data_IF_226181380082
#
_entry.id   IF_226181380082
#
_cell.length_a   1.000
_cell.length_b   1.000
_cell.length_c   1.000
_cell.angle_alpha   90.00
_cell.angle_beta   90.00
_cell.angle_gamma   90.00
#
_symmetry.space_group_name_H-M   'P 1'
#
loop_
_entity.id
_entity.type
_entity.pdbx_description
1 polymer ?
#
# COMPACT_ATOMS: atom_id res chain seq x y z
N UNK A 1 35.69 -14.09 -39.58
CA UNK A 1 34.38 -13.44 -40.27
C UNK A 1 33.23 -14.53 -40.03
N UNK A 2 32.01 -14.29 -39.17
CA UNK A 2 30.86 -15.05 -38.69
C UNK A 2 30.90 -14.48 -37.70
N UNK A 3 30.54 -13.18 -36.87
CA UNK A 3 28.70 -12.45 -36.61
C UNK A 3 28.44 -13.42 -35.36
N UNK A 4 28.47 -12.54 -34.15
CA UNK A 4 27.84 -12.16 -33.38
C UNK A 4 26.34 -12.77 -33.22
N UNK A 5 25.81 -14.27 -32.61
CA UNK A 5 24.64 -14.58 -32.39
C UNK A 5 24.87 -14.71 -30.80
N UNK A 6 24.04 -12.77 -30.87
CA UNK A 6 23.60 -12.29 -29.53
C UNK A 6 21.75 -12.58 -29.61
N UNK A 7 21.62 -13.93 -29.06
CA UNK A 7 20.18 -14.09 -28.30
C UNK A 7 20.03 -13.69 -27.21
N UNK A 8 19.89 -12.90 -26.44
CA UNK A 8 18.75 -12.64 -25.24
C UNK A 8 18.97 -13.80 -24.35
N UNK A 9 19.95 -14.35 -23.52
CA UNK A 9 19.37 -14.50 -22.22
C UNK A 9 18.37 -13.23 -21.40
N UNK A 10 17.27 -13.43 -21.71
CA UNK A 10 16.16 -12.96 -20.76
C UNK A 10 16.61 -13.47 -19.65
N UNK A 11 17.51 -12.43 -18.57
CA UNK A 11 17.47 -12.70 -17.38
C UNK A 11 16.12 -12.01 -16.92
N UNK A 12 15.13 -12.90 -17.11
CA UNK A 12 14.24 -12.50 -16.15
C UNK A 12 14.24 -12.39 -14.87
N UNK A 13 14.60 -11.37 -14.65
CA UNK A 13 14.91 -11.17 -13.03
C UNK A 13 13.81 -12.01 -11.94
N UNK A 14 14.10 -13.05 -12.14
CA UNK A 14 12.89 -13.71 -10.37
C UNK A 14 12.60 -12.97 -9.87
N UNK A 15 11.94 -12.22 -9.83
CA UNK A 15 10.66 -11.55 -8.80
C UNK A 15 10.99 -12.52 -8.13
N UNK A 16 11.57 -11.80 -6.67
CA UNK A 16 11.61 -13.07 -5.46
C UNK A 16 9.90 -12.92 -4.99
N UNK A 17 9.83 -14.99 -4.90
CA UNK A 17 8.81 -15.17 -4.96
C UNK A 17 8.22 -14.52 -3.30
N UNK A 18 7.38 -13.34 -3.27
CA UNK A 18 6.69 -13.02 -2.03
C UNK A 18 5.81 -14.11 -1.36
N UNK A 19 6.35 -14.55 0.18
CA UNK A 19 5.55 -15.35 0.71
C UNK A 19 4.20 -14.57 1.74
N UNK A 20 3.38 -15.39 1.45
CA UNK A 20 2.26 -14.78 2.20
C UNK A 20 2.45 -13.98 3.10
N UNK A 21 1.81 -12.99 4.12
CA UNK A 21 1.81 -11.79 5.01
C UNK A 21 0.62 -12.71 5.96
N UNK A 22 0.95 -13.48 6.87
CA UNK A 22 0.11 -13.57 8.27
C UNK A 22 0.32 -12.32 8.97
N UNK A 23 -1.23 -11.88 9.04
CA UNK A 23 -1.37 -10.63 10.38
C UNK A 23 -2.63 -10.83 11.09
N UNK A 24 -2.57 -10.27 12.42
CA UNK A 24 -3.59 -10.18 13.17
C UNK A 24 -4.70 -9.28 13.08
N UNK A 25 -5.86 -10.13 12.53
CA UNK A 25 -6.91 -9.40 12.19
C UNK A 25 -7.90 -9.52 13.24
N UNK A 26 -8.55 -8.86 14.10
CA UNK A 26 -9.14 -9.26 16.00
C UNK A 26 -7.76 -10.16 16.28
N UNK A 27 -9.33 -11.37 16.93
CA UNK A 27 -8.38 -12.66 17.48
C UNK A 27 -7.92 -13.59 16.38
N UNK A 28 -8.36 -13.45 14.94
CA UNK A 28 -8.21 -14.07 13.85
C UNK A 28 -6.66 -14.11 13.02
N UNK A 29 -6.17 -15.27 12.90
CA UNK A 29 -5.05 -14.51 11.80
C UNK A 29 -5.40 -14.48 9.82
N UNK A 30 -4.85 -13.69 9.29
CA UNK A 30 -5.59 -13.67 8.38
C UNK A 30 -4.32 -13.82 7.04
N UNK A 31 -4.38 -14.02 6.45
CA UNK A 31 -3.32 -14.51 5.04
C UNK A 31 -3.28 -13.29 3.98
N UNK A 32 -2.34 -12.69 3.84
CA UNK A 32 -2.75 -11.60 2.69
C UNK A 32 -1.59 -12.64 1.46
N UNK A 33 -2.24 -12.69 0.59
CA UNK A 33 -1.16 -12.96 -0.74
C UNK A 33 -0.33 -12.27 -1.31
N UNK A 34 0.54 -11.51 -0.75
CA UNK A 34 1.40 -11.06 -1.33
C UNK A 34 2.12 -10.73 -2.89
N UNK A 35 1.92 -12.50 -3.18
CA UNK A 35 2.44 -12.22 -4.36
C UNK A 35 1.53 -12.31 -5.92
N UNK A 36 0.01 -12.22 -5.34
CA UNK A 36 -1.05 -11.65 -6.27
C UNK A 36 -1.16 -10.16 -6.14
N UNK A 37 -0.79 -8.96 -5.29
CA UNK A 37 -0.63 -8.03 -5.28
C UNK A 37 1.00 -7.35 -6.26
N UNK A 38 2.23 -8.42 -6.07
CA UNK A 38 2.95 -7.83 -6.56
C UNK A 38 2.63 -8.14 -8.41
N UNK A 39 2.11 -8.78 -9.11
CA UNK A 39 1.63 -9.07 -10.18
C UNK A 39 0.78 -7.95 -10.52
N UNK A 40 -0.30 -7.72 -9.72
CA UNK A 40 -1.31 -6.46 -10.06
C UNK A 40 -0.84 -5.31 -10.68
N UNK A 41 0.25 -5.13 -9.14
CA UNK A 41 1.14 -3.55 -9.71
C UNK A 41 2.10 -4.28 -10.86
N UNK A 42 2.83 -5.20 -11.37
CA UNK A 42 3.83 -5.41 -12.50
C UNK A 42 2.67 -5.06 -13.63
N UNK A 43 1.57 -5.90 -13.38
CA UNK A 43 0.77 -5.87 -15.13
C UNK A 43 0.44 -4.17 -15.06
N UNK A 44 0.33 -3.21 -14.42
CA UNK A 44 0.34 -2.05 -14.53
C UNK A 44 1.65 -0.71 -15.54
N UNK A 45 0.75 -0.36 -16.76
CA UNK A 45 2.36 0.25 -17.15
C UNK A 45 2.58 1.75 -16.65
N UNK A 46 1.60 2.24 -16.12
CA UNK A 46 1.84 3.90 -15.01
C UNK A 46 1.89 3.33 -14.20
N UNK A 47 2.34 4.33 -13.62
CA UNK A 47 2.63 4.45 -11.84
C UNK A 47 1.80 4.15 -11.37
N UNK A 48 0.63 5.76 -11.94
CA UNK A 48 -0.59 6.10 -11.17
C UNK A 48 -1.33 4.74 -11.24
N UNK A 49 -1.59 4.23 -11.90
CA UNK A 49 -2.44 3.10 -12.27
C UNK A 49 -2.10 1.75 -11.37
N UNK A 50 -0.80 1.69 -10.76
CA UNK A 50 -0.23 0.72 -10.15
C UNK A 50 -0.35 1.12 -8.56
N UNK A 51 -0.14 2.20 -8.20
CA UNK A 51 -0.90 2.20 -6.95
C UNK A 51 -2.18 2.81 -6.55
N UNK A 52 -3.22 2.74 -7.57
CA UNK A 52 -4.70 2.97 -7.39
C UNK A 52 -4.98 1.27 -7.34
N UNK A 53 -4.35 0.51 -8.24
CA UNK A 53 -3.99 -1.22 -8.26
C UNK A 53 -3.86 -1.59 -7.00
N UNK A 54 -3.11 -1.14 -5.89
CA UNK A 54 -2.59 -1.49 -4.83
C UNK A 54 -3.55 -1.17 -3.67
N UNK A 55 -4.10 0.03 -3.94
CA UNK A 55 -4.74 0.42 -2.90
C UNK A 55 -6.07 0.14 -2.85
N UNK A 56 -6.79 -0.79 -4.49
CA UNK A 56 -7.85 -1.23 -4.24
C UNK A 56 -7.69 -2.82 -3.64
N UNK A 57 -6.59 -3.65 -4.42
CA UNK A 57 -6.12 -4.71 -3.81
C UNK A 57 -6.53 -4.63 -2.32
N UNK A 58 -5.77 -3.88 -1.83
CA UNK A 58 -5.77 -3.98 0.08
C UNK A 58 -6.85 -3.59 0.42
N UNK A 59 -7.75 -2.48 -0.24
CA UNK A 59 -9.16 -2.63 0.64
C UNK A 59 -9.80 -3.85 0.20
N UNK A 60 -9.74 -4.40 -0.75
CA UNK A 60 -10.89 -5.89 -1.16
C UNK A 60 -10.03 -7.25 -0.39
N UNK A 61 -9.07 -7.16 0.31
CA UNK A 61 -8.53 -7.61 0.96
C UNK A 61 -8.46 -7.76 2.51
N UNK A 62 -9.08 -6.36 2.92
CA UNK A 62 -8.95 -6.05 4.44
C UNK A 62 -10.53 -5.30 4.71
N UNK A 63 -11.15 -5.69 5.84
CA UNK A 63 -11.89 -4.64 6.22
C UNK A 63 -11.72 -3.76 6.57
N UNK A 64 -11.19 -2.88 5.67
CA UNK A 64 -10.74 -1.47 6.35
C UNK A 64 -11.74 -0.41 5.55
N UNK A 65 -12.00 1.11 6.20
CA UNK A 65 -12.70 1.62 5.64
C UNK A 65 -11.59 2.99 4.48
N UNK A 66 -11.00 2.35 4.44
CA UNK A 66 -9.96 3.36 3.62
C UNK A 66 -8.24 3.06 3.30
N UNK A 67 -7.32 3.35 2.06
CA UNK A 67 -6.44 3.19 1.71
C UNK A 67 -5.91 4.65 1.41
N UNK A 68 -5.31 5.35 1.17
CA UNK A 68 -4.41 6.05 0.47
C UNK A 68 -2.82 6.07 0.30
N UNK A 69 -2.70 6.48 -0.73
CA UNK A 69 -1.03 7.02 -0.96
C UNK A 69 -0.72 8.41 -1.58
N UNK A 70 0.24 9.01 -1.23
CA UNK A 70 1.03 10.06 -1.63
C UNK A 70 2.42 10.07 -1.86
N UNK A 71 2.39 10.64 -3.06
CA UNK A 71 3.67 10.78 -3.91
C UNK A 71 4.34 12.28 -4.23
N UNK A 72 4.87 12.74 -3.32
CA UNK A 72 5.44 14.32 -3.20
C UNK A 72 6.02 14.94 -4.63
N UNK A 73 6.74 13.71 -5.00
CA UNK A 73 7.81 14.83 -6.79
C UNK A 73 6.48 14.67 -7.73
N UNK A 74 5.23 13.68 -7.73
CA UNK A 74 4.75 13.85 -8.63
C UNK A 74 3.06 14.45 -8.52
N UNK A 75 3.28 14.94 -7.20
CA UNK A 75 1.87 15.64 -6.42
C UNK A 75 0.86 14.95 -6.23
N UNK A 76 0.75 13.36 -6.38
CA UNK A 76 -0.18 12.27 -6.62
C UNK A 76 -0.51 11.68 -5.17
N UNK A 77 -1.80 12.10 -4.92
CA UNK A 77 -2.40 11.95 -4.38
C UNK A 77 -3.69 10.37 -4.87
N UNK A 78 -3.65 9.51 -4.35
CA UNK A 78 -4.67 8.55 -4.33
C UNK A 78 -5.11 7.70 -2.95
N UNK A 79 -6.86 7.43 -3.38
CA UNK A 79 -7.35 6.98 -2.05
C UNK A 79 -8.60 6.08 -2.95
N UNK A 80 -8.10 4.87 -2.11
CA UNK A 80 -9.61 3.57 -2.82
C UNK A 80 -10.08 3.34 -1.29
N UNK A 81 -11.45 3.14 -1.62
CA UNK A 81 -12.48 3.43 -0.35
C UNK A 81 -13.38 2.27 -1.21
N UNK A 82 -13.38 0.89 -0.87
CA UNK A 82 -14.27 0.11 -1.47
C UNK A 82 -16.13 0.34 -0.54
N UNK A 83 -17.11 -0.28 -1.45
CA UNK A 83 -18.35 0.41 -1.62
C UNK A 83 -19.03 -0.29 -0.07
N UNK A 84 -18.68 -0.13 0.91
CA UNK A 84 -19.54 -0.10 2.23
C UNK A 84 -19.35 0.63 3.03
N UNK A 85 -20.49 1.21 2.39
CA UNK A 85 -21.61 2.31 3.17
C UNK A 85 -20.91 3.95 3.35
N UNK A 86 -21.11 5.16 2.32
CA UNK A 86 -20.84 6.09 3.24
C UNK A 86 -19.67 6.82 3.27
N UNK A 87 -18.37 6.94 2.97
CA UNK A 87 -17.02 7.70 3.17
C UNK A 87 -17.83 9.45 3.97
N UNK A 88 -17.71 9.38 5.09
CA UNK A 88 -17.96 10.12 5.60
C UNK A 88 -17.21 11.48 5.36
N UNK A 89 -17.73 12.31 4.58
CA UNK A 89 -16.91 13.48 3.89
C UNK A 89 -15.57 14.15 4.65
N UNK A 90 -16.08 14.00 6.01
CA UNK A 90 -15.01 14.28 7.62
C UNK A 90 -13.69 13.47 7.02
N UNK A 91 -13.97 12.16 7.06
CA UNK A 91 -12.86 10.99 6.79
C UNK A 91 -12.04 11.29 5.85
N UNK A 92 -12.75 11.59 4.20
CA UNK A 92 -12.20 11.99 3.27
C UNK A 92 -11.21 13.46 3.59
N UNK A 93 -11.36 14.34 4.19
CA UNK A 93 -10.68 15.64 4.28
C UNK A 93 -9.68 15.38 5.52
N UNK A 94 -10.09 14.31 6.46
CA UNK A 94 -8.96 13.92 7.85
C UNK A 94 -7.59 13.63 6.77
N UNK A 95 -8.35 12.29 5.92
CA UNK A 95 -7.33 11.12 5.24
C UNK A 95 -6.38 12.70 4.62
N UNK A 96 -6.68 13.30 3.91
CA UNK A 96 -6.13 14.35 2.46
C UNK A 96 -4.91 15.34 3.71
N UNK A 97 -5.68 16.27 4.72
CA UNK A 97 -4.67 16.68 5.30
C UNK A 97 -3.68 15.73 6.04
N UNK A 98 -4.13 14.84 6.17
CA UNK A 98 -2.88 13.55 6.52
C UNK A 98 -1.19 13.62 5.66
N UNK A 99 -2.22 13.36 4.23
CA UNK A 99 -1.32 13.00 3.52
C UNK A 99 -0.74 14.17 2.42
N UNK A 100 -1.22 15.54 2.88
CA UNK A 100 -0.92 17.01 2.32
C UNK A 100 0.26 17.40 2.97
N UNK A 101 -0.18 17.36 4.31
CA UNK A 101 0.16 18.31 5.27
C UNK A 101 1.54 18.03 6.05
N UNK A 102 1.72 18.31 7.25
CA UNK A 102 3.48 18.11 8.01
C UNK A 102 3.21 16.22 7.92
N UNK A 103 4.53 16.31 8.23
CA UNK A 103 4.74 14.30 8.74
C UNK A 103 4.35 13.95 9.56
N UNK A 104 3.22 13.10 10.26
CA UNK A 104 2.37 12.82 11.48
C UNK A 104 3.81 11.79 12.29
N UNK A 105 3.96 12.56 13.21
CA UNK A 105 4.81 12.12 14.54
C UNK A 105 4.56 10.76 14.76
N UNK A 106 3.60 10.37 14.86
CA UNK A 106 2.94 9.00 15.43
C UNK A 106 2.44 8.62 14.38
N UNK A 107 3.06 6.77 14.09
CA UNK A 107 2.18 5.61 13.00
C UNK A 107 1.45 5.43 12.96
N UNK A 108 0.94 5.46 13.80
CA UNK A 108 -0.51 4.78 14.50
C UNK A 108 -1.38 5.79 15.88
N UNK A 109 -2.53 5.92 15.52
CA UNK A 109 -3.14 6.54 15.74
C UNK A 109 -4.82 6.50 16.26
N UNK A 110 -5.86 6.92 16.93
CA UNK A 110 -7.17 6.93 16.86
C UNK A 110 -7.52 8.15 16.86
N UNK A 111 -8.55 8.47 16.34
CA UNK A 111 -9.57 9.38 16.38
C UNK A 111 -10.88 8.38 16.47
N UNK A 112 -11.97 8.91 17.27
CA UNK A 112 -13.17 7.76 17.09
C UNK A 112 -13.17 6.60 17.18
N UNK A 113 -13.70 6.16 16.23
CA UNK A 113 -13.74 4.76 15.67
C UNK A 113 -13.10 4.30 14.72
N UNK A 114 -12.17 5.28 14.51
CA UNK A 114 -11.15 4.94 13.19
C UNK A 114 -9.35 4.96 14.05
N UNK A 115 -8.46 4.33 12.99
CA UNK A 115 -7.77 3.93 13.33
C UNK A 115 -6.58 3.94 12.34
N UNK A 116 -5.81 4.97 12.26
CA UNK A 116 -5.12 5.55 11.54
C UNK A 116 -3.41 4.98 11.66
N UNK A 117 -3.00 4.06 10.38
CA UNK A 117 -1.60 3.61 10.24
C UNK A 117 -0.85 4.22 9.23
N UNK A 118 -0.05 5.08 9.50
CA UNK A 118 0.63 5.52 8.29
C UNK A 118 2.02 4.81 8.13
N UNK A 119 2.39 4.37 7.45
CA UNK A 119 4.02 3.99 6.55
C UNK A 119 4.56 4.96 5.75
N UNK A 120 5.76 5.93 6.21
CA UNK A 120 6.63 6.79 5.62
C UNK A 120 7.94 6.58 5.43
N UNK A 121 8.76 7.21 4.46
CA UNK A 121 10.14 6.59 3.90
C UNK A 121 10.72 5.23 3.21
N UNK A 122 11.70 4.58 3.78
CA UNK A 122 12.13 3.86 3.26
C UNK A 122 11.34 2.63 3.43
N UNK A 123 11.31 1.46 2.29
CA UNK A 123 11.65 1.56 0.66
C UNK A 123 10.96 2.73 -0.26
N UNK A 124 9.64 3.64 0.45
CA UNK A 124 9.63 4.44 -0.47
C UNK A 124 9.96 5.98 -0.57
N UNK A 125 9.89 6.24 -1.65
CA UNK A 125 11.00 8.02 -1.65
C UNK A 125 10.57 8.73 -0.50
N UNK A 126 11.39 9.60 -0.25
CA UNK A 126 11.49 10.26 0.78
C UNK A 126 9.72 11.08 0.63
N UNK A 127 9.18 11.23 1.81
CA UNK A 127 8.30 12.02 2.41
C UNK A 127 6.90 11.69 1.09
N UNK A 128 7.06 10.04 0.82
CA UNK A 128 5.84 9.31 0.16
C UNK A 128 5.31 8.70 1.61
N UNK A 129 3.67 8.86 1.32
CA UNK A 129 2.93 8.20 2.61
C UNK A 129 2.16 7.25 1.93
N UNK A 130 1.96 5.84 2.75
CA UNK A 130 0.73 4.99 2.94
C UNK A 130 0.24 4.75 4.04
N UNK A 131 -1.50 5.32 3.57
CA UNK A 131 -1.93 5.45 5.03
C UNK A 131 -3.06 3.87 4.65
N UNK A 132 -2.99 3.62 5.95
CA UNK A 132 -4.33 2.51 6.22
C UNK A 132 -5.57 3.43 7.19
N UNK A 133 -7.09 3.07 7.36
CA UNK A 133 -7.74 3.41 7.87
C UNK A 133 -8.69 2.51 8.26
N UNK A 134 -8.83 1.81 9.23
CA UNK A 134 -9.93 0.60 9.76
C UNK A 134 -10.18 1.33 10.86
N UNK A 135 -11.71 0.40 10.92
CA UNK A 135 -12.56 0.44 11.77
C UNK A 135 -12.17 -0.07 12.88
N UNK A 136 -12.46 0.48 14.27
CA UNK A 136 -12.96 -0.44 15.32
C UNK A 136 -10.91 -1.74 15.95
N UNK A 137 -10.28 -0.93 15.67
CA UNK A 137 -8.97 -1.18 15.90
C UNK A 137 -8.40 -3.06 16.00
N UNK A 138 -8.87 -3.23 15.09
CA UNK A 138 -8.70 -4.63 14.33
C UNK A 138 -7.36 -5.30 14.27
N UNK A 139 -6.78 -4.67 13.84
CA UNK A 139 -5.10 -4.57 13.05
C UNK A 139 -4.29 -4.22 14.15
N UNK A 140 -3.61 -5.29 14.94
CA UNK A 140 -2.60 -4.80 15.65
C UNK A 140 -1.45 -4.28 14.92
N UNK A 141 -0.81 -3.09 15.58
CA UNK A 141 0.55 -2.10 15.43
C UNK A 141 1.18 -2.77 14.77
N UNK A 142 1.83 -3.75 15.20
CA UNK A 142 2.91 -4.55 14.72
C UNK A 142 2.45 -5.31 13.08
N UNK A 143 1.09 -6.02 13.28
CA UNK A 143 0.55 -6.27 11.89
C UNK A 143 0.11 -4.87 10.80
N UNK A 144 -0.04 -3.86 11.65
CA UNK A 144 -0.02 -3.19 10.31
C UNK A 144 1.58 -2.31 10.22
N UNK A 145 2.26 -2.53 10.41
CA UNK A 145 3.63 -2.28 10.55
C UNK A 145 4.33 -2.83 9.40
N UNK A 146 3.62 -4.17 9.42
CA UNK A 146 4.61 -5.78 8.67
C UNK A 146 3.80 -5.46 7.20
N UNK A 147 2.70 -5.35 7.14
CA UNK A 147 1.37 -4.87 5.81
C UNK A 147 2.03 -3.82 5.26
N UNK A 148 2.29 -2.73 6.06
CA UNK A 148 2.30 -1.28 5.41
C UNK A 148 4.04 -1.03 4.83
N UNK A 149 4.63 -2.12 5.02
CA UNK A 149 6.18 -2.21 5.01
C UNK A 149 6.26 -3.19 3.56
N UNK A 150 5.03 -3.95 3.86
CA UNK A 150 5.50 -5.35 2.47
C UNK A 150 5.17 -4.66 1.34
N UNK A 151 3.74 -3.64 1.78
CA UNK A 151 3.09 -2.70 0.13
C UNK A 151 4.03 -1.59 0.09
N UNK A 152 5.27 -0.70 0.41
CA UNK A 152 5.73 0.12 0.75
C UNK A 152 6.89 -1.24 -0.23
N UNK A 153 7.50 -2.01 0.19
CA UNK A 153 8.46 -2.71 -0.80
C UNK A 153 8.65 -3.33 -1.90
N UNK A 154 6.56 -4.03 -2.20
CA UNK A 154 6.23 -4.03 -3.69
C UNK A 154 6.60 -2.88 -4.32
N UNK A 155 5.71 -1.38 -4.26
CA UNK A 155 5.79 -0.16 -4.68
C UNK A 155 7.36 0.32 -4.89
N UNK A 156 7.94 0.39 -4.00
CA UNK A 156 9.28 0.81 -4.68
C UNK A 156 10.31 -0.15 -5.78
N UNK A 157 9.36 -1.12 -5.76
CA UNK A 157 9.65 -1.60 -7.44
C UNK A 157 9.46 -1.63 -8.80
N UNK A 158 8.28 -0.03 -8.53
CA UNK A 158 7.53 0.07 -9.07
C UNK A 158 8.52 1.60 -9.83
N UNK A 159 8.35 2.28 -8.58
CA UNK A 159 8.92 3.73 -8.63
C UNK A 159 10.36 3.95 -8.54
#
# INVERSE_FOLDING_TARGET
>A
MGIMENLLAHQRLETPVLQPLTIAYGEKPMQLPLSTLQATVQTQTKLLDALEAACYWLNSQLPVDMVAYCHPRSGTFHMACEGRSHLEPQLATTVRDIMEGPTPRMRHWRVGNHFYHIHTGTPMPHNSRFLLVEPGGKISVESANALLQAMAHILSHKI
#
